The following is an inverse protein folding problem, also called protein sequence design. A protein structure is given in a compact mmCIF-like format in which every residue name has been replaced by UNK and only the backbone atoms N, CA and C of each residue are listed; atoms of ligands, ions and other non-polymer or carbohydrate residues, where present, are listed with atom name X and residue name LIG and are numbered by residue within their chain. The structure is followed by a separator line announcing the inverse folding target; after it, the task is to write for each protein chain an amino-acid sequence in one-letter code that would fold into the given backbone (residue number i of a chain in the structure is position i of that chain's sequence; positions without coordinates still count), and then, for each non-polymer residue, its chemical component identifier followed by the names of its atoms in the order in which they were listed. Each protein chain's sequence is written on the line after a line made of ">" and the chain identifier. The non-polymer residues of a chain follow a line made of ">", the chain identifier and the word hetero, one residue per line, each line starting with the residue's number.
data_IF_909915797906
#
_entry.id   IF_909915797906
#
_cell.length_a   1.000
_cell.length_b   1.000
_cell.length_c   1.000
_cell.angle_alpha   90.00
_cell.angle_beta   90.00
_cell.angle_gamma   90.00
#
_symmetry.space_group_name_H-M   'P 1'
#
loop_
_entity.id
_entity.type
_entity.pdbx_description
1 polymer ?
#
# COMPACT_ATOMS: atom_id res chain seq x y z
N UNK A 1 1.16 -15.93 11.23
CA UNK A 1 -0.19 -15.98 10.15
C UNK A 1 0.01 -16.64 8.88
N UNK A 2 -0.56 -17.96 8.48
CA UNK A 2 -0.45 -19.07 7.69
C UNK A 2 -1.40 -18.43 6.51
N UNK A 3 -0.85 -18.32 5.27
CA UNK A 3 -1.27 -18.14 3.59
C UNK A 3 -0.77 -18.90 2.89
N UNK A 4 -2.00 -19.74 2.89
CA UNK A 4 -1.97 -21.33 1.71
C UNK A 4 -1.74 -20.36 0.11
N UNK A 5 -0.95 -20.47 -1.00
CA UNK A 5 -0.97 -19.98 -1.88
C UNK A 5 -1.20 -21.35 -3.13
N UNK A 6 -1.98 -21.29 -3.78
CA UNK A 6 -2.09 -22.27 -4.71
C UNK A 6 -1.12 -22.36 -6.19
N UNK A 7 -0.96 -23.21 -6.71
CA UNK A 7 -0.03 -23.31 -7.97
C UNK A 7 0.19 -22.11 -9.10
N UNK A 8 1.01 -22.49 -9.94
CA UNK A 8 1.23 -21.42 -10.80
C UNK A 8 0.49 -22.43 -11.96
N UNK A 9 0.53 -21.63 -12.90
CA UNK A 9 0.00 -21.79 -14.30
C UNK A 9 0.21 -20.31 -15.21
N UNK A 10 1.62 -20.16 -16.04
CA UNK A 10 1.74 -18.87 -16.79
C UNK A 10 0.30 -18.82 -17.49
N UNK A 11 -0.52 -17.56 -17.78
CA UNK A 11 -0.64 -17.12 -19.13
C UNK A 11 -1.43 -15.26 -18.87
N UNK A 12 -1.35 -14.48 -19.43
CA UNK A 12 -1.96 -13.31 -19.79
C UNK A 12 -3.66 -13.29 -18.76
N UNK A 13 -4.08 -14.10 -18.71
CA UNK A 13 -4.69 -14.25 -17.81
C UNK A 13 -5.26 -14.82 -16.13
N UNK A 14 -3.87 -15.22 -15.54
CA UNK A 14 -3.81 -15.66 -14.52
C UNK A 14 -3.88 -14.52 -13.49
N UNK A 15 -4.65 -15.26 -12.97
CA UNK A 15 -5.31 -13.94 -11.65
C UNK A 15 -4.16 -13.38 -10.85
N UNK A 16 -4.55 -12.34 -10.41
CA UNK A 16 -3.18 -11.12 -9.58
C UNK A 16 -2.99 -11.58 -8.51
N UNK A 17 -1.44 -11.77 -7.69
CA UNK A 17 -1.05 -12.57 -7.04
C UNK A 17 -1.29 -11.56 -5.98
N UNK A 18 -1.67 -11.54 -4.39
CA UNK A 18 -2.46 -10.66 -3.53
C UNK A 18 -1.71 -11.18 -2.53
N UNK A 19 -0.82 -9.92 -1.75
CA UNK A 19 -0.26 -10.10 -0.69
C UNK A 19 -0.89 -9.34 0.66
N UNK A 20 -1.57 -9.43 1.54
CA UNK A 20 -2.10 -8.86 2.68
C UNK A 20 -1.30 -8.86 4.19
N UNK A 21 -1.60 -7.57 4.66
CA UNK A 21 -1.22 -7.52 5.86
C UNK A 21 -2.63 -6.68 7.03
N UNK A 22 -2.63 -7.02 8.06
CA UNK A 22 -3.86 -6.51 9.14
C UNK A 22 -2.76 -6.18 10.28
N UNK A 23 -3.31 -5.07 10.11
CA UNK A 23 -2.87 -3.70 11.47
C UNK A 23 -3.72 -3.19 12.12
N UNK A 24 -3.69 -3.95 13.58
CA UNK A 24 -3.99 -3.46 14.55
C UNK A 24 -3.98 -1.85 14.84
N UNK A 25 -4.73 -0.73 14.73
CA UNK A 25 -4.26 0.89 14.76
C UNK A 25 -4.29 0.90 16.72
N UNK A 26 -3.54 0.58 17.08
CA UNK A 26 -3.45 1.16 18.77
C UNK A 26 -4.14 2.33 18.86
N UNK A 27 -3.73 3.19 18.18
CA UNK A 27 -4.36 4.62 18.09
C UNK A 27 -5.02 4.72 16.65
N UNK A 28 -6.26 5.03 16.51
CA UNK A 28 -6.65 6.08 14.80
C UNK A 28 -6.46 7.24 14.81
N UNK A 29 -6.93 7.99 13.38
CA UNK A 29 -6.74 9.44 13.38
C UNK A 29 -7.16 9.48 12.34
N UNK A 30 -7.70 10.74 11.90
CA UNK A 30 -7.93 10.96 10.28
C UNK A 30 -6.56 11.16 9.25
N UNK A 31 -6.71 10.51 8.35
CA UNK A 31 -5.43 9.89 7.18
C UNK A 31 -5.60 11.44 6.24
N UNK A 32 -4.53 11.97 6.58
CA UNK A 32 -4.22 13.42 5.88
C UNK A 32 -3.45 13.10 4.60
N UNK A 33 -2.36 11.98 4.73
CA UNK A 33 -1.40 11.36 3.39
C UNK A 33 -1.66 9.91 3.41
N UNK A 34 -1.12 9.30 2.30
CA UNK A 34 -1.04 8.16 2.36
C UNK A 34 -0.25 7.39 0.69
N UNK A 35 0.80 6.43 1.07
CA UNK A 35 1.54 6.37 -0.09
C UNK A 35 2.43 4.85 0.09
N UNK A 36 2.03 4.48 -1.34
CA UNK A 36 2.73 2.89 -1.13
C UNK A 36 4.21 3.33 -1.80
N UNK A 37 5.58 2.26 -1.22
CA UNK A 37 6.91 1.95 -2.56
C UNK A 37 6.24 0.86 -2.87
N UNK A 38 6.75 0.54 -4.28
CA UNK A 38 6.37 -0.57 -4.50
C UNK A 38 7.50 -1.41 -5.32
N UNK A 39 8.38 -2.53 -5.63
CA UNK A 39 8.67 -3.01 -6.77
C UNK A 39 8.26 -3.32 -8.11
N UNK A 40 8.59 -3.75 -9.09
CA UNK A 40 8.43 -4.19 -10.46
C UNK A 40 7.53 -5.57 -10.07
N UNK A 41 6.27 -4.86 -10.73
CA UNK A 41 5.06 -6.61 -10.84
C UNK A 41 3.97 -6.23 -10.16
N UNK A 42 3.76 -4.45 -9.70
CA UNK A 42 3.10 -4.85 -8.92
C UNK A 42 1.63 -3.62 -9.57
N UNK A 43 0.89 -4.18 -9.82
CA UNK A 43 -0.90 -3.62 -9.98
C UNK A 43 -1.03 -2.33 -9.26
N UNK A 44 -1.33 -2.68 -8.15
CA UNK A 44 -1.44 -1.00 -6.92
C UNK A 44 -1.30 -1.88 -5.62
N UNK A 45 -1.11 -0.71 -4.71
CA UNK A 45 -1.17 -1.22 -3.16
C UNK A 45 -2.62 -0.82 -2.13
N UNK A 46 -3.45 -1.02 -1.90
CA UNK A 46 -4.48 -0.79 -1.62
C UNK A 46 -4.93 -0.73 -0.09
N UNK A 47 -4.83 0.23 0.71
CA UNK A 47 -5.62 0.48 2.08
C UNK A 47 -6.98 0.58 2.53
N UNK A 48 -7.31 -0.67 3.39
CA UNK A 48 -8.38 -1.05 3.45
C UNK A 48 -9.47 -0.89 4.91
N UNK A 49 -10.16 -0.40 5.48
CA UNK A 49 -10.71 -0.04 7.24
C UNK A 49 -11.30 -1.51 7.02
N UNK A 50 -11.44 -1.64 8.72
CA UNK A 50 -12.08 -3.09 9.34
C UNK A 50 -13.08 -3.51 8.27
N UNK A 51 -14.40 -2.47 7.80
CA UNK A 51 -15.85 -3.01 7.58
C UNK A 51 -15.46 -2.66 6.08
N UNK A 52 -13.89 -3.08 5.35
CA UNK A 52 -13.95 -3.50 4.23
C UNK A 52 -14.20 -2.26 2.81
N UNK A 53 -14.61 -0.70 3.63
CA UNK A 53 -14.33 0.16 2.44
C UNK A 53 -12.50 1.00 2.42
N UNK A 54 -12.34 0.99 1.23
CA UNK A 54 -11.27 1.47 0.60
C UNK A 54 -10.79 2.87 1.09
N UNK A 55 -10.02 2.93 2.16
CA UNK A 55 -9.34 4.32 2.20
C UNK A 55 -8.64 4.75 1.18
N UNK A 56 -7.78 4.09 0.56
CA UNK A 56 -6.68 4.84 -0.20
C UNK A 56 -6.25 3.36 -1.22
N UNK A 57 -6.04 4.11 -2.72
CA UNK A 57 -5.49 2.98 -3.57
C UNK A 57 -3.99 3.58 -4.22
N UNK A 58 -3.05 3.47 -4.28
CA UNK A 58 -1.87 3.51 -4.21
C UNK A 58 -1.60 2.63 -5.92
N UNK A 59 -1.28 3.57 -7.28
CA UNK A 59 -1.00 3.06 -8.02
C UNK A 59 0.57 3.14 -9.14
N UNK A 60 1.16 2.27 -9.44
CA UNK A 60 2.29 2.58 -9.97
C UNK A 60 2.54 3.41 -11.23
N UNK A 61 3.78 3.96 -11.62
CA UNK A 61 3.93 4.83 -12.91
C UNK A 61 5.23 3.80 -12.96
N UNK A 62 4.93 2.77 -14.14
CA UNK A 62 5.79 2.88 -15.01
C UNK A 62 6.73 3.35 -15.86
N UNK A 63 8.05 3.18 -15.49
CA UNK A 63 9.00 3.87 -16.95
C UNK A 63 9.12 3.03 -18.38
N UNK A 64 9.12 4.34 -19.28
CA UNK A 64 9.30 4.08 -20.54
C UNK A 64 10.31 3.97 -21.32
N UNK A 65 11.79 4.25 -20.66
CA UNK A 65 13.03 4.32 -21.32
C UNK A 65 14.01 3.99 -20.73
N UNK A 66 15.11 4.16 -20.69
CA UNK A 66 16.63 3.24 -20.77
C UNK A 66 17.44 4.48 -19.55
N UNK A 67 16.59 5.87 -19.64
CA UNK A 67 17.75 5.94 -18.49
C UNK A 67 17.41 6.21 -17.12
N UNK A 68 18.09 6.11 -16.27
CA UNK A 68 18.19 5.81 -14.32
C UNK A 68 16.64 6.75 -14.07
N UNK A 69 16.08 5.79 -13.94
CA UNK A 69 14.20 6.57 -13.05
C UNK A 69 13.45 6.58 -14.06
N UNK A 70 13.43 6.05 -15.40
CA UNK A 70 12.23 5.67 -16.24
C UNK A 70 12.22 4.59 -16.81
N UNK A 71 13.39 3.58 -16.57
CA UNK A 71 13.04 2.47 -17.09
C UNK A 71 12.37 1.37 -17.26
N UNK A 72 12.08 1.47 -18.40
CA UNK A 72 11.28 0.31 -19.21
C UNK A 72 10.72 -0.78 -18.49
N UNK A 73 9.59 -1.06 -17.84
CA UNK A 73 9.03 -2.36 -17.14
C UNK A 73 9.17 -1.75 -15.43
N UNK A 74 9.87 -0.85 -15.54
CA UNK A 74 10.25 -0.53 -13.41
C UNK A 74 9.28 0.08 -13.46
N UNK A 75 9.05 -0.05 -11.84
CA UNK A 75 7.78 1.21 -10.82
C UNK A 75 9.12 1.81 -11.09
N UNK A 76 8.64 3.26 -11.37
CA UNK A 76 9.28 4.74 -11.16
C UNK A 76 8.95 5.87 -10.00
N UNK A 77 7.48 5.09 -9.77
CA UNK A 77 6.58 6.38 -8.81
C UNK A 77 5.62 5.36 -8.33
N UNK A 78 5.02 5.93 -6.84
CA UNK A 78 3.30 5.36 -6.76
C UNK A 78 2.89 6.54 -6.47
N UNK A 79 1.52 6.52 -7.06
CA UNK A 79 0.78 7.67 -6.76
C UNK A 79 0.32 8.08 -5.14
N UNK A 80 0.43 9.23 -4.52
CA UNK A 80 0.03 9.53 -3.15
C UNK A 80 -1.13 9.94 -3.19
N UNK A 81 -2.02 9.92 -1.96
CA UNK A 81 -3.22 10.45 -1.44
C UNK A 81 -3.16 11.37 -0.43
N UNK A 82 -3.87 12.45 -0.90
CA UNK A 82 -4.00 13.90 0.05
C UNK A 82 -5.61 14.19 0.16
N UNK A 83 -6.33 13.01 1.14
CA UNK A 83 -7.64 13.29 1.37
C UNK A 83 -8.26 14.26 1.41
N UNK A 84 -9.63 14.96 1.63
CA UNK A 84 -9.75 16.00 2.00
C UNK A 84 -9.98 15.81 3.71
N UNK A 85 -8.94 17.20 3.97
CA UNK A 85 -9.59 16.85 5.63
C UNK A 85 -10.50 16.83 6.29
N UNK A 86 -10.31 15.47 7.26
CA UNK A 86 -11.28 14.96 8.21
C UNK A 86 -12.60 13.96 7.16
N UNK A 87 -11.94 13.47 6.18
CA UNK A 87 -12.67 12.50 4.83
C UNK A 87 -12.77 11.23 5.23
N UNK A 88 -11.86 10.90 6.20
CA UNK A 88 -11.35 9.37 6.34
C UNK A 88 -11.06 9.42 7.95
N UNK A 89 -11.37 8.79 8.43
CA UNK A 89 -11.39 8.86 9.97
C UNK A 89 -11.25 7.09 10.10
N UNK A 90 -9.65 6.89 10.76
CA UNK A 90 -9.34 5.47 11.28
C UNK A 90 -9.88 5.40 12.92
N UNK A 91 -10.31 4.13 13.64
CA UNK A 91 -10.47 4.32 14.59
C UNK A 91 -9.52 3.76 15.90
N UNK A 92 -9.72 4.05 17.29
CA UNK A 92 -8.80 3.25 17.74
C UNK A 92 -9.13 2.18 17.68
N UNK A 93 -8.34 1.08 17.82
CA UNK A 93 -8.51 -0.86 17.47
C UNK A 93 -9.03 -0.94 16.43
N UNK A 94 -9.26 -0.09 15.58
CA UNK A 94 -9.32 -0.33 13.99
C UNK A 94 -8.58 -1.21 13.40
N UNK A 95 -8.85 -2.39 13.05
CA UNK A 95 -7.34 -3.35 12.12
C UNK A 95 -7.93 -2.45 10.70
N UNK A 96 -6.62 -2.22 10.20
CA UNK A 96 -6.25 -1.82 8.75
C UNK A 96 -6.11 -2.85 7.69
N UNK A 97 -6.29 -2.84 6.67
CA UNK A 97 -5.69 -3.90 5.96
C UNK A 97 -5.00 -3.00 4.72
N UNK A 98 -3.78 -3.93 4.57
CA UNK A 98 -2.99 -3.35 2.98
C UNK A 98 -2.52 -4.57 2.36
N UNK A 99 -3.41 -4.26 0.91
CA UNK A 99 -3.31 -5.65 -0.05
C UNK A 99 -2.70 -4.85 -0.88
N UNK A 100 -1.23 -5.55 -1.41
CA UNK A 100 -0.56 -5.92 -2.51
C UNK A 100 -1.14 -6.42 -3.62
N UNK A 101 -1.91 -5.97 -4.92
CA UNK A 101 -1.65 -6.64 -5.56
C UNK A 101 -0.08 -6.93 -7.13
N UNK A 102 -0.20 -8.07 -6.90
CA UNK A 102 0.85 -8.35 -8.43
C UNK A 102 0.86 -8.88 -9.02
N UNK A 103 1.54 -8.43 -10.28
CA UNK A 103 1.21 -9.68 -12.13
C UNK A 103 1.83 -10.95 -11.73
N UNK A 104 0.82 -11.85 -12.28
CA UNK A 104 0.94 -13.22 -11.69
C UNK A 104 2.46 -13.89 -12.32
N UNK A 105 3.21 -13.21 -12.68
CA UNK A 105 4.55 -13.61 -12.87
C UNK A 105 5.52 -13.20 -12.42
N UNK A 106 5.36 -12.22 -11.06
CA UNK A 106 6.44 -11.85 -10.23
C UNK A 106 6.02 -12.50 -9.00
N UNK A 107 6.71 -13.68 -8.64
CA UNK A 107 6.15 -14.24 -7.78
C UNK A 107 7.62 -14.83 -6.57
N UNK A 108 8.90 -13.77 -6.77
CA UNK A 108 9.65 -13.70 -5.74
C UNK A 108 10.45 -12.47 -5.95
N UNK A 109 10.78 -11.91 -4.87
CA UNK A 109 11.31 -10.77 -3.82
C UNK A 109 10.20 -9.29 -4.24
N UNK A 110 9.39 -9.53 -3.77
CA UNK A 110 8.34 -8.87 -4.01
C UNK A 110 8.43 -7.87 -2.79
N UNK A 111 9.02 -6.44 -2.71
CA UNK A 111 8.93 -5.58 -1.53
C UNK A 111 8.26 -4.89 -1.91
N UNK A 112 7.72 -4.30 -0.26
CA UNK A 112 6.98 -2.99 -0.61
C UNK A 112 7.13 -2.47 0.86
N UNK A 113 6.50 -0.90 1.10
CA UNK A 113 6.04 -0.03 1.93
C UNK A 113 5.21 0.45 1.72
N UNK A 114 4.55 0.97 2.96
CA UNK A 114 3.03 1.87 2.77
C UNK A 114 3.05 2.85 3.59
N UNK A 115 3.44 3.76 3.91
CA UNK A 115 3.55 5.16 4.71
C UNK A 115 2.35 5.65 4.54
N UNK A 116 1.55 5.60 5.89
CA UNK A 116 -0.09 6.60 5.98
C UNK A 116 0.72 7.55 7.89
N UNK A 117 0.07 8.78 7.18
CA UNK A 117 0.07 9.93 8.31
C UNK A 117 -1.65 10.22 8.73
N UNK A 118 -1.61 9.84 10.10
CA UNK A 118 -2.84 10.07 10.81
C UNK A 118 -2.73 11.43 11.64
N UNK A 119 -3.73 12.28 11.65
CA UNK A 119 -3.67 13.02 12.90
C UNK A 119 -4.84 13.43 13.70
N UNK A 120 -4.29 12.73 14.87
CA UNK A 120 -5.20 12.95 15.75
C UNK A 120 -6.48 14.21 16.32
N UNK A 121 -5.83 15.11 15.73
CA UNK A 121 -7.38 16.20 15.46
C UNK A 121 -6.69 17.16 14.22
N UNK A 122 -8.09 17.59 13.67
CA UNK A 122 -7.76 18.21 12.30
C UNK A 122 -7.68 19.63 12.76
N UNK A 123 -6.94 20.76 12.18
CA UNK A 123 -7.14 22.12 12.53
C UNK A 123 -8.18 23.35 12.39
N UNK A 124 -8.60 23.31 13.56
CA UNK A 124 -9.93 24.01 13.12
C UNK A 124 -9.66 25.46 12.42
N UNK A 125 -8.14 25.90 12.65
CA UNK A 125 -7.90 27.31 11.37
C UNK A 125 -6.21 27.11 11.15
N UNK A 126 -5.40 26.50 11.54
CA UNK A 126 -4.22 26.72 11.61
C UNK A 126 -3.48 24.97 11.19
N UNK A 127 -2.59 25.02 10.23
CA UNK A 127 -1.82 23.96 10.04
C UNK A 127 -0.60 23.54 10.73
N UNK A 128 -0.81 22.83 11.59
CA UNK A 128 0.86 21.79 12.19
C UNK A 128 0.25 20.58 12.26
N UNK A 129 1.13 19.95 11.73
CA UNK A 129 0.93 18.75 11.75
C UNK A 129 2.03 18.31 13.23
N UNK A 130 0.73 17.69 13.90
CA UNK A 130 1.32 17.41 15.42
C UNK A 130 1.25 15.66 15.16
N UNK A 131 2.80 15.25 15.02
CA UNK A 131 2.84 13.56 14.95
C UNK A 131 3.09 13.07 14.09
N UNK A 132 4.18 12.31 13.19
CA UNK A 132 4.42 11.46 12.05
C UNK A 132 4.02 10.21 12.89
N UNK A 133 3.49 9.43 12.79
CA UNK A 133 3.75 8.16 13.50
C UNK A 133 3.28 6.76 13.28
N UNK A 134 3.14 6.35 12.03
CA UNK A 134 2.66 5.41 11.05
C UNK A 134 3.57 4.84 9.50
N UNK A 135 5.13 4.28 9.96
CA UNK A 135 5.47 3.80 8.69
C UNK A 135 5.29 2.49 8.83
N UNK A 136 4.56 1.84 8.00
CA UNK A 136 4.14 0.32 7.24
C UNK A 136 5.02 0.01 6.79
N UNK A 137 6.08 -0.71 7.34
CA UNK A 137 6.63 -1.82 6.44
C UNK A 137 6.46 -2.65 6.41
N UNK A 138 6.09 -3.37 5.24
CA UNK A 138 5.67 -4.89 4.58
C UNK A 138 6.32 -5.31 3.75
N UNK A 139 7.77 -6.24 4.24
CA UNK A 139 8.81 -6.27 3.52
C UNK A 139 8.12 -7.92 3.56
N UNK A 140 7.81 -8.22 2.27
CA UNK A 140 7.39 -9.82 2.28
C UNK A 140 8.76 -10.24 1.05
N UNK A 141 9.25 -11.14 1.53
CA UNK A 141 10.16 -12.45 0.64
C UNK A 141 9.31 -13.59 0.62
N UNK A 142 8.96 -13.57 -0.58
CA UNK A 142 8.15 -14.83 -1.44
C UNK A 142 9.72 -15.65 -1.25
N UNK A 143 10.12 -16.28 -0.62
CA UNK A 143 11.15 -17.48 -1.06
C UNK A 143 10.85 -18.70 -1.55
N UNK A 144 10.62 -18.55 -2.67
CA UNK A 144 10.64 -19.80 -3.35
C UNK A 144 12.55 -20.54 -3.65
N UNK A 145 12.44 -21.09 -2.64
CA UNK A 145 13.38 -22.21 -2.89
C UNK A 145 13.24 -23.00 -4.16
#
# INVERSE_FOLDING_TARGET
>A
AEFTVPPNNGRMNSPPHIEKANIPMERGGYLIYGTAHMHTGVINATLYGQDGRTLYTSKPTYGKGKEPGNEKGYVVGMSGSYPKLGSIKIKDGEIVTVEARYKSGFRTGTMGHMYIYLADRLPENTYKPNHMDYSLELTWFDHKS
#
